data_IF_400593424520
#
_entry.id   IF_400593424520
#
_cell.length_a   1.000
_cell.length_b   1.000
_cell.length_c   1.000
_cell.angle_alpha   90.00
_cell.angle_beta   90.00
_cell.angle_gamma   90.00
#
_symmetry.space_group_name_H-M   'P 1'
#
loop_
_entity.id
_entity.type
_entity.pdbx_description
1 polymer ?
#
# COMPACT_ATOMS: atom_id res chain seq x y z
N UNK A 1 6.90 9.05 78.22
CA UNK A 1 5.50 9.79 76.85
C UNK A 1 6.38 9.47 75.83
N UNK A 2 6.01 8.02 74.98
CA UNK A 2 6.34 7.95 73.38
C UNK A 2 5.82 9.11 72.83
N UNK A 3 6.39 9.12 71.32
CA UNK A 3 7.00 8.05 70.59
C UNK A 3 7.99 8.85 69.41
N UNK A 4 8.82 7.93 69.01
CA UNK A 4 9.55 7.96 67.69
C UNK A 4 8.09 7.55 66.54
N UNK A 5 8.85 8.45 65.88
CA UNK A 5 7.43 7.99 64.22
C UNK A 5 8.72 7.92 63.41
N UNK A 6 8.99 6.41 63.00
CA UNK A 6 9.42 5.99 62.04
C UNK A 6 8.88 6.34 60.27
N UNK A 7 9.44 7.15 59.45
CA UNK A 7 8.31 7.17 57.93
C UNK A 7 8.94 5.81 57.79
N UNK A 8 8.54 4.83 56.92
CA UNK A 8 8.88 3.72 56.05
C UNK A 8 8.35 4.31 54.69
N UNK A 9 9.47 5.04 53.79
CA UNK A 9 9.31 5.43 52.49
C UNK A 9 9.46 3.94 51.85
N UNK A 10 8.43 3.80 51.27
CA UNK A 10 8.25 2.32 50.07
C UNK A 10 8.90 2.84 48.92
N UNK A 11 9.81 2.62 48.27
CA UNK A 11 10.26 2.40 46.96
C UNK A 11 9.57 1.20 46.08
N UNK A 12 8.38 2.19 45.41
CA UNK A 12 8.07 0.87 44.45
C UNK A 12 8.79 0.73 43.40
N UNK A 13 9.61 -0.14 42.86
CA UNK A 13 10.58 -0.84 41.80
C UNK A 13 9.66 -0.20 40.31
N UNK A 14 9.76 0.89 40.09
CA UNK A 14 9.31 0.76 38.54
C UNK A 14 10.09 0.26 37.62
N UNK A 15 9.33 -1.13 37.27
CA UNK A 15 10.29 -2.03 36.08
C UNK A 15 9.73 -1.53 34.88
N UNK A 16 10.63 -0.31 34.31
CA UNK A 16 10.66 -0.07 32.78
C UNK A 16 10.11 -1.49 31.99
N UNK A 17 8.84 -1.80 31.72
CA UNK A 17 8.28 -3.10 30.88
C UNK A 17 8.95 -1.82 29.32
N UNK A 18 9.95 -2.81 28.62
CA UNK A 18 10.40 -2.94 27.57
C UNK A 18 8.71 -2.88 26.61
N UNK A 19 8.33 -2.32 25.80
CA UNK A 19 7.28 -2.02 25.51
C UNK A 19 7.46 -2.94 23.62
N UNK A 20 6.59 -4.58 24.01
CA UNK A 20 7.01 -5.74 22.89
C UNK A 20 5.48 -5.63 22.11
N UNK A 21 5.82 -5.10 20.94
CA UNK A 21 5.04 -5.37 19.48
C UNK A 21 4.90 -7.03 19.75
N UNK A 22 3.73 -7.38 19.35
CA UNK A 22 3.58 -8.61 18.67
C UNK A 22 2.78 -8.84 17.22
N UNK A 23 2.88 -9.70 16.42
CA UNK A 23 2.33 -10.09 15.37
C UNK A 23 2.09 -11.56 14.82
N UNK A 24 0.90 -11.59 14.64
CA UNK A 24 0.34 -13.44 14.49
C UNK A 24 0.70 -13.54 12.78
N UNK A 25 1.27 -14.47 13.02
CA UNK A 25 1.83 -15.40 11.48
C UNK A 25 0.64 -16.05 11.34
N UNK A 26 -0.33 -15.93 9.98
CA UNK A 26 -1.48 -16.76 9.30
C UNK A 26 -0.66 -16.39 8.12
N UNK A 27 -0.44 -17.95 7.36
CA UNK A 27 -0.54 -18.70 8.01
C UNK A 27 0.73 -19.11 8.61
N UNK A 28 1.25 -19.90 9.67
CA UNK A 28 2.56 -19.84 10.44
C UNK A 28 3.73 -20.38 9.45
N UNK A 29 4.89 -19.89 10.08
CA UNK A 29 6.20 -19.57 9.58
C UNK A 29 6.96 -20.67 10.15
N UNK A 30 7.11 -22.12 9.90
CA UNK A 30 8.16 -23.12 10.23
C UNK A 30 7.48 -23.28 11.46
N UNK A 31 5.72 -23.48 11.72
CA UNK A 31 5.64 -24.01 12.95
C UNK A 31 5.52 -22.52 14.27
N UNK A 32 6.06 -21.27 13.20
CA UNK A 32 6.22 -20.28 14.27
C UNK A 32 4.66 -19.38 14.14
N UNK A 33 3.55 -19.15 15.12
CA UNK A 33 2.51 -18.47 14.86
C UNK A 33 2.91 -16.91 15.05
N UNK A 34 3.50 -16.88 15.92
CA UNK A 34 3.77 -15.25 16.62
C UNK A 34 5.34 -14.89 16.43
N UNK A 35 5.38 -13.90 15.87
CA UNK A 35 6.37 -12.50 15.80
C UNK A 35 6.78 -11.52 16.66
N UNK A 36 7.46 -11.85 17.67
CA UNK A 36 7.74 -10.06 18.60
C UNK A 36 8.90 -9.31 18.75
N UNK A 37 8.74 -8.07 18.58
CA UNK A 37 9.45 -7.34 18.49
C UNK A 37 9.80 -6.11 19.79
N UNK A 38 10.77 -6.03 20.44
CA UNK A 38 10.85 -5.22 21.25
C UNK A 38 12.36 -4.29 21.52
N UNK A 39 12.10 -3.05 21.83
CA UNK A 39 13.36 -2.43 21.69
C UNK A 39 14.15 -2.13 22.88
N UNK A 40 15.37 -2.02 22.07
CA UNK A 40 16.62 -2.62 22.61
C UNK A 40 17.80 -1.29 23.01
N UNK A 41 18.69 -0.71 23.71
CA UNK A 41 19.32 0.30 23.72
C UNK A 41 20.67 -0.63 23.00
N UNK A 42 21.51 -0.31 22.32
CA UNK A 42 22.66 -0.80 21.36
C UNK A 42 23.27 0.49 21.37
N UNK A 43 24.39 0.52 21.43
CA UNK A 43 26.04 1.71 21.88
C UNK A 43 25.01 3.08 21.70
N UNK A 44 23.90 2.98 22.74
CA UNK A 44 23.07 4.58 22.51
C UNK A 44 22.31 4.79 21.76
N UNK A 45 21.73 3.81 20.77
CA UNK A 45 20.71 3.90 20.31
C UNK A 45 19.63 3.21 20.30
N UNK A 46 18.29 3.04 20.43
CA UNK A 46 17.06 2.50 20.34
C UNK A 46 16.97 1.82 18.76
N UNK A 47 17.03 0.35 18.70
CA UNK A 47 16.67 -0.41 18.33
C UNK A 47 15.42 -1.12 17.87
N UNK A 48 14.50 -1.83 16.98
CA UNK A 48 13.99 -2.69 17.17
C UNK A 48 14.64 -4.54 17.15
N UNK A 49 14.40 -5.08 17.80
CA UNK A 49 14.97 -6.79 17.65
C UNK A 49 14.04 -7.78 17.58
N UNK A 50 13.64 -8.61 17.22
CA UNK A 50 12.65 -9.22 16.40
C UNK A 50 13.25 -10.77 16.77
N UNK A 51 12.18 -11.57 17.65
CA UNK A 51 12.08 -13.19 17.52
C UNK A 51 10.64 -13.86 17.14
N UNK A 52 11.05 -14.78 16.78
CA UNK A 52 9.36 -15.80 16.81
C UNK A 52 9.54 -16.28 17.66
N UNK A 53 7.90 -17.09 18.28
CA UNK A 53 7.91 -18.05 18.97
C UNK A 53 7.25 -19.05 18.28
N UNK A 54 7.96 -20.05 18.64
CA UNK A 54 7.58 -21.91 17.34
C UNK A 54 6.59 -22.19 18.78
N UNK A 55 5.68 -23.16 18.29
CA UNK A 55 4.37 -23.73 18.81
C UNK A 55 4.84 -24.14 20.05
N UNK A 56 5.54 -24.86 20.42
CA UNK A 56 6.51 -25.36 21.53
C UNK A 56 6.95 -24.18 22.16
N UNK A 57 6.92 -23.08 21.78
CA UNK A 57 7.20 -21.52 22.85
C UNK A 57 9.09 -21.58 23.10
N UNK A 58 9.54 -21.83 22.27
CA UNK A 58 10.82 -21.96 22.15
C UNK A 58 11.22 -20.44 21.18
N UNK A 59 12.11 -18.93 21.55
CA UNK A 59 12.33 -18.44 20.82
C UNK A 59 13.83 -18.27 19.76
N UNK A 60 13.49 -17.87 18.97
CA UNK A 60 14.31 -17.56 17.59
C UNK A 60 14.79 -16.41 17.19
N UNK A 61 15.80 -15.58 17.14
CA UNK A 61 16.27 -14.64 16.86
C UNK A 61 15.67 -14.22 15.04
N UNK A 62 14.90 -13.05 14.76
CA UNK A 62 15.17 -12.35 13.42
C UNK A 62 16.59 -11.85 13.50
N UNK A 63 17.31 -12.49 12.13
CA UNK A 63 18.30 -11.89 11.85
C UNK A 63 18.50 -10.52 11.79
N UNK A 64 17.92 -9.76 11.03
CA UNK A 64 17.90 -8.24 10.95
C UNK A 64 17.12 -6.98 12.05
N UNK A 65 17.55 -6.28 12.91
CA UNK A 65 16.90 -5.48 13.54
C UNK A 65 16.72 -4.24 12.70
N UNK A 66 15.56 -4.00 12.93
CA UNK A 66 14.79 -2.52 12.63
C UNK A 66 16.33 -1.37 13.56
N UNK A 67 17.16 -0.34 12.54
CA UNK A 67 18.01 0.40 13.25
C UNK A 67 17.57 1.37 12.38
N UNK A 68 17.03 2.33 12.81
CA UNK A 68 17.11 3.89 12.27
C UNK A 68 17.91 5.03 12.00
N UNK A 69 18.05 5.51 10.89
CA UNK A 69 18.94 6.70 10.48
C UNK A 69 18.54 7.83 11.34
N UNK A 70 17.50 8.03 12.06
CA UNK A 70 16.96 8.64 13.13
C UNK A 70 15.45 8.74 12.75
N UNK A 71 14.72 9.55 14.00
CA UNK A 71 13.73 9.29 14.33
C UNK A 71 13.42 7.72 15.33
N UNK A 72 12.22 7.20 15.45
CA UNK A 72 12.26 6.22 16.04
C UNK A 72 11.57 5.11 15.14
N UNK A 73 12.26 3.67 15.58
CA UNK A 73 11.80 2.62 14.78
C UNK A 73 10.58 2.10 15.19
N UNK A 74 9.57 2.00 14.04
CA UNK A 74 8.56 1.18 14.18
C UNK A 74 8.27 -0.44 13.43
N UNK A 75 7.51 -1.29 13.67
CA UNK A 75 6.75 -2.18 12.76
C UNK A 75 6.05 -1.57 12.19
N UNK A 76 5.97 -1.67 10.98
CA UNK A 76 4.48 -1.17 9.78
C UNK A 76 3.72 -2.97 9.89
N UNK A 77 4.46 -3.76 9.44
CA UNK A 77 3.85 -5.01 9.38
C UNK A 77 4.52 -6.24 9.83
N UNK A 78 4.34 -7.54 9.57
CA UNK A 78 4.61 -9.08 9.86
C UNK A 78 3.98 -9.92 9.28
N UNK A 79 4.22 -10.98 8.21
CA UNK A 79 3.55 -11.65 7.82
C UNK A 79 4.10 -12.84 6.86
N UNK A 80 3.43 -13.59 6.18
CA UNK A 80 3.95 -14.63 5.65
C UNK A 80 3.31 -14.94 4.34
N UNK A 81 4.02 -14.79 2.96
CA UNK A 81 3.68 -15.02 1.56
C UNK A 81 4.11 -16.18 1.20
N UNK A 82 3.08 -17.23 0.47
CA UNK A 82 3.41 -18.43 -0.28
C UNK A 82 3.46 -18.22 -1.60
N UNK A 83 4.70 -18.31 -1.87
CA UNK A 83 5.15 -18.38 -3.54
C UNK A 83 5.72 -19.60 -3.94
N UNK A 84 6.90 -19.30 -4.87
CA UNK A 84 7.54 -20.89 -4.96
C UNK A 84 8.14 -21.29 -3.70
N UNK A 85 8.82 -19.87 -2.87
CA UNK A 85 9.13 -20.34 -1.15
C UNK A 85 8.11 -19.95 -0.35
N UNK A 86 8.43 -20.35 0.89
CA UNK A 86 7.52 -19.43 1.79
C UNK A 86 8.30 -18.76 2.46
N UNK A 87 7.80 -17.21 2.52
CA UNK A 87 8.53 -15.84 2.54
C UNK A 87 8.00 -15.79 4.11
N UNK A 88 8.95 -15.60 5.00
CA UNK A 88 9.03 -14.40 6.22
C UNK A 88 9.20 -13.45 5.63
N UNK A 89 8.05 -12.39 5.97
CA UNK A 89 7.83 -10.60 5.50
C UNK A 89 8.08 -9.84 6.86
N UNK A 90 8.82 -8.81 6.88
CA UNK A 90 8.43 -7.93 7.86
C UNK A 90 8.54 -6.44 7.51
N UNK A 91 8.27 -5.44 7.69
CA UNK A 91 8.91 -4.00 7.34
C UNK A 91 8.99 -2.98 8.56
N UNK A 92 9.94 -2.38 8.68
CA UNK A 92 10.48 -1.88 9.63
C UNK A 92 9.73 -0.44 9.17
N UNK A 93 9.78 0.51 9.71
CA UNK A 93 9.23 1.95 9.04
C UNK A 93 9.87 3.28 10.08
N UNK A 94 10.55 3.87 10.11
CA UNK A 94 10.86 5.15 10.99
C UNK A 94 10.62 6.66 10.03
N UNK A 95 10.45 7.91 10.63
CA UNK A 95 9.66 8.99 10.50
C UNK A 95 11.53 9.52 10.07
N UNK A 96 11.84 10.27 8.61
CA UNK A 96 12.85 11.34 8.49
C UNK A 96 12.33 12.39 8.44
N UNK A 97 13.35 13.31 8.99
CA UNK A 97 13.41 14.62 8.83
C UNK A 97 14.89 15.36 8.97
N UNK A 98 15.13 15.61 7.50
CA UNK A 98 16.16 17.02 7.91
C UNK A 98 15.96 18.15 6.98
N UNK A 99 14.92 19.77 8.08
CA UNK A 99 15.03 20.69 7.39
C UNK A 99 16.15 21.09 6.60
N UNK A 100 17.08 20.94 6.57
CA UNK A 100 18.23 22.02 6.05
C UNK A 100 18.43 21.52 4.96
N UNK A 101 17.68 20.77 4.67
CA UNK A 101 17.67 20.04 3.16
C UNK A 101 16.41 19.36 2.56
N UNK A 102 15.21 19.93 2.97
CA UNK A 102 13.93 19.51 2.13
C UNK A 102 13.51 18.31 2.82
N UNK A 103 14.20 17.50 3.32
CA UNK A 103 13.58 15.62 3.24
C UNK A 103 12.71 15.77 4.58
N UNK A 104 11.67 15.44 4.14
CA UNK A 104 10.84 14.93 5.29
C UNK A 104 9.80 13.87 5.07
N UNK A 105 9.63 12.48 5.76
CA UNK A 105 8.65 11.66 5.03
C UNK A 105 9.27 10.16 6.14
N UNK A 106 8.92 8.96 5.76
CA UNK A 106 8.97 7.89 5.91
C UNK A 106 10.07 7.21 5.37
N UNK A 107 10.51 6.59 6.17
CA UNK A 107 11.46 5.23 5.35
C UNK A 107 11.16 3.89 5.71
N UNK A 108 10.51 3.19 4.75
CA UNK A 108 10.12 1.89 4.67
C UNK A 108 11.47 1.08 4.30
N UNK A 109 11.87 -0.23 5.49
CA UNK A 109 12.54 -1.11 4.95
C UNK A 109 12.01 -2.40 5.48
N UNK A 110 11.68 -3.02 4.08
CA UNK A 110 11.65 -4.31 3.87
C UNK A 110 12.48 -5.47 4.30
N UNK A 111 12.67 -6.70 5.19
CA UNK A 111 13.04 -8.03 5.06
C UNK A 111 12.27 -8.99 4.42
N UNK A 112 12.47 -10.00 3.89
CA UNK A 112 12.34 -11.11 3.26
C UNK A 112 13.39 -12.06 3.39
N UNK A 113 13.02 -13.50 4.23
CA UNK A 113 13.33 -14.15 4.28
C UNK A 113 12.91 -15.75 3.86
N UNK A 114 13.84 -16.46 3.14
CA UNK A 114 13.50 -17.96 3.18
C UNK A 114 13.75 -18.61 4.24
N UNK A 115 13.43 -20.22 3.80
CA UNK A 115 14.54 -21.32 4.76
C UNK A 115 13.58 -22.39 4.98
N UNK A 116 14.47 -23.59 5.81
CA UNK A 116 14.02 -24.42 6.07
C UNK A 116 13.76 -24.75 7.73
N UNK A 117 14.85 -23.71 8.33
CA UNK A 117 14.42 -24.06 9.78
C UNK A 117 15.19 -22.18 9.98
N UNK A 118 14.60 -21.98 11.39
CA UNK A 118 15.11 -20.80 11.84
C UNK A 118 16.44 -20.30 12.01
N UNK A 119 17.59 -21.43 11.95
CA UNK A 119 18.66 -21.80 12.40
C UNK A 119 19.21 -21.22 10.23
N UNK A 120 18.77 -21.40 9.25
CA UNK A 120 18.79 -22.04 8.36
C UNK A 120 18.23 -20.59 7.12
N UNK A 121 18.20 -19.21 7.97
CA UNK A 121 17.07 -18.44 7.12
C UNK A 121 18.38 -16.93 6.31
N UNK A 122 17.46 -17.58 4.93
CA UNK A 122 18.40 -16.84 4.14
C UNK A 122 17.51 -15.23 3.94
N UNK A 123 18.28 -14.49 3.70
CA UNK A 123 17.88 -13.14 3.36
C UNK A 123 17.63 -12.62 2.04
N UNK A 124 16.38 -13.07 1.60
CA UNK A 124 16.39 -12.55 0.19
C UNK A 124 16.30 -11.29 -0.43
N UNK A 125 17.47 -10.69 -0.88
CA UNK A 125 17.91 -9.13 -0.61
C UNK A 125 17.44 -8.74 -1.60
N UNK A 126 17.27 -9.03 -3.28
CA UNK A 126 16.54 -8.17 -4.17
C UNK A 126 15.04 -8.29 -4.32
N UNK A 127 14.34 -9.13 -3.39
CA UNK A 127 13.00 -9.11 -2.75
C UNK A 127 13.03 -7.43 -2.13
N UNK A 128 13.83 -7.38 -0.71
CA UNK A 128 13.96 -6.67 0.03
C UNK A 128 13.88 -5.49 -0.32
N UNK A 129 14.78 -5.64 -1.01
CA UNK A 129 15.06 -3.93 -1.46
C UNK A 129 14.60 -3.82 -2.40
N UNK A 130 13.73 -4.48 -3.51
CA UNK A 130 12.44 -4.25 -4.26
C UNK A 130 11.00 -3.26 -3.39
N UNK A 131 10.60 -4.18 -2.44
CA UNK A 131 9.61 -4.04 -1.59
C UNK A 131 10.27 -2.61 -0.64
N UNK A 132 11.20 -2.59 0.14
CA UNK A 132 11.76 -1.31 0.63
C UNK A 132 11.37 -0.01 0.10
N UNK A 133 11.32 1.63 0.48
CA UNK A 133 11.47 2.65 -0.11
C UNK A 133 10.88 3.70 0.58
N UNK A 134 11.36 5.10 0.48
CA UNK A 134 10.76 6.11 1.04
C UNK A 134 9.83 6.90 0.42
N UNK A 135 9.09 7.26 1.33
CA UNK A 135 7.51 8.13 0.94
C UNK A 135 7.43 9.33 1.69
N UNK A 136 7.64 10.84 1.18
CA UNK A 136 7.75 11.83 1.43
C UNK A 136 9.06 12.70 0.91
N UNK A 137 9.00 14.08 1.10
CA UNK A 137 9.91 15.11 0.27
C UNK A 137 11.39 15.04 -0.19
N UNK A 138 11.58 15.18 -1.22
CA UNK A 138 13.51 14.76 -1.66
C UNK A 138 13.93 16.19 -2.02
N UNK A 139 14.96 16.35 -1.54
CA UNK A 139 16.40 17.08 -1.56
C UNK A 139 16.13 18.67 -2.16
N UNK A 140 15.89 17.97 -3.72
CA UNK A 140 15.88 18.44 -4.66
C UNK A 140 14.84 19.20 -5.10
N UNK A 141 13.47 18.60 -4.06
CA UNK A 141 12.04 18.79 -4.00
C UNK A 141 11.55 17.82 -4.67
N UNK A 142 10.21 17.82 -5.26
CA UNK A 142 9.31 16.77 -5.45
C UNK A 142 9.39 15.99 -4.72
N UNK A 143 8.73 14.61 -4.31
CA UNK A 143 8.06 14.07 -3.64
C UNK A 143 8.62 12.18 -4.03
N UNK A 144 8.56 11.19 -3.58
CA UNK A 144 8.37 10.29 -3.57
C UNK A 144 7.56 9.24 -2.59
N UNK A 145 7.15 8.11 -3.29
CA UNK A 145 6.11 7.40 -2.56
C UNK A 145 6.82 6.14 -2.26
N UNK A 146 6.25 5.20 -1.63
CA UNK A 146 6.80 3.92 -1.38
C UNK A 146 5.53 2.70 -1.73
N UNK A 147 5.38 2.46 -3.20
CA UNK A 147 4.20 1.63 -3.69
C UNK A 147 4.07 0.89 -3.11
N UNK A 148 4.95 -0.72 -2.23
CA UNK A 148 4.44 -1.93 -1.55
C UNK A 148 4.46 -1.92 -0.53
N UNK A 149 4.18 -0.54 0.21
CA UNK A 149 3.93 -0.71 1.79
C UNK A 149 2.81 -1.77 2.55
N UNK A 150 1.72 -2.31 1.67
CA UNK A 150 0.47 -3.12 1.83
C UNK A 150 0.27 -4.56 1.51
N UNK A 151 0.25 -4.77 2.84
CA UNK A 151 0.56 -6.53 2.71
C UNK A 151 0.36 -7.02 1.12
N UNK A 152 -1.30 -6.75 0.98
CA UNK A 152 -1.42 -7.37 -0.23
C UNK A 152 -0.76 -7.33 -1.78
N UNK A 153 -0.55 -5.93 -1.52
CA UNK A 153 0.09 -5.33 -2.80
C UNK A 153 1.38 -5.88 -2.85
N UNK A 154 2.20 -5.88 -1.70
CA UNK A 154 3.75 -6.16 -1.56
C UNK A 154 3.56 -8.30 -1.78
N UNK A 155 2.73 -8.58 -1.19
CA UNK A 155 2.83 -10.13 -1.56
C UNK A 155 2.57 -10.43 -3.05
N UNK A 156 1.20 -9.83 -3.41
CA UNK A 156 1.56 -9.60 -5.16
C UNK A 156 2.63 -9.41 -5.80
N UNK A 157 3.50 -8.31 -5.52
CA UNK A 157 4.93 -7.84 -5.99
C UNK A 157 5.99 -8.77 -5.54
N UNK A 158 6.21 -9.41 -4.76
CA UNK A 158 7.03 -10.87 -4.27
C UNK A 158 6.69 -12.09 -5.46
N UNK A 159 5.64 -12.41 -5.62
CA UNK A 159 5.10 -13.43 -6.33
C UNK A 159 5.46 -12.70 -7.85
N UNK A 160 5.36 -11.68 -8.09
CA UNK A 160 5.52 -11.23 -9.85
C UNK A 160 7.34 -11.33 -9.40
N UNK A 161 7.92 -10.97 -8.86
CA UNK A 161 9.43 -10.85 -8.65
C UNK A 161 10.35 -12.18 -8.86
N UNK A 162 9.37 -13.08 -8.40
CA UNK A 162 9.63 -14.43 -8.26
C UNK A 162 9.61 -15.51 -9.79
N UNK A 163 8.58 -14.56 -10.39
CA UNK A 163 8.27 -15.01 -12.35
C UNK A 163 9.27 -13.89 -12.99
N UNK A 164 10.14 -13.75 -12.38
CA UNK A 164 11.10 -12.54 -13.26
C UNK A 164 9.98 -11.35 -13.60
N UNK A 165 8.81 -11.28 -13.52
CA UNK A 165 7.98 -9.36 -13.65
C UNK A 165 8.83 -8.78 -13.02
N UNK A 166 9.51 -7.78 -13.30
CA UNK A 166 10.12 -6.57 -12.99
C UNK A 166 8.73 -5.28 -12.65
N UNK A 167 8.27 -5.52 -13.84
CA UNK A 167 7.15 -4.20 -14.39
C UNK A 167 5.90 -4.73 -12.93
N UNK A 168 5.08 -3.89 -12.63
CA UNK A 168 4.08 -4.35 -12.21
C UNK A 168 2.62 -4.64 -13.16
N UNK A 169 2.32 -6.04 -13.10
CA UNK A 169 0.94 -6.66 -13.91
C UNK A 169 -0.09 -5.54 -13.58
N UNK A 170 -0.50 -5.34 -14.94
CA UNK A 170 -2.21 -4.42 -14.77
C UNK A 170 -3.13 -4.91 -13.63
N UNK A 171 -2.64 -6.37 -13.12
CA UNK A 171 -4.03 -6.16 -11.97
C UNK A 171 -3.32 -5.69 -10.78
N UNK A 172 -1.39 -5.84 -10.56
CA UNK A 172 -0.90 -4.90 -9.73
C UNK A 172 -1.12 -3.32 -9.83
N UNK A 173 -0.94 -3.28 -10.75
CA UNK A 173 -1.07 -1.47 -11.18
C UNK A 173 -2.39 -1.00 -10.43
N UNK A 174 -3.58 -1.92 -11.06
CA UNK A 174 -4.86 -1.48 -10.68
C UNK A 174 -4.96 -1.17 -8.87
N UNK A 175 -4.92 -2.50 -8.68
CA UNK A 175 -4.88 -2.20 -7.00
C UNK A 175 -4.19 -1.40 -6.26
N UNK A 176 -2.71 -1.04 -6.33
CA UNK A 176 -2.09 0.44 -6.20
C UNK A 176 -2.72 1.42 -6.11
N UNK A 177 -3.51 1.98 -7.24
CA UNK A 177 -3.95 2.84 -7.87
C UNK A 177 -5.28 3.25 -6.91
N UNK A 178 -5.92 1.51 -6.96
CA UNK A 178 -7.55 1.82 -5.80
C UNK A 178 -7.10 1.76 -4.27
N UNK A 179 -6.27 1.38 -3.59
CA UNK A 179 -5.70 1.54 -2.68
C UNK A 179 -5.25 2.96 -2.16
N UNK A 180 -4.60 3.44 -3.23
CA UNK A 180 -4.10 5.07 -3.09
C UNK A 180 -5.01 5.60 -3.03
N UNK A 181 -6.41 5.80 -4.36
CA UNK A 181 -7.22 6.21 -3.94
C UNK A 181 -8.38 5.83 -2.78
N UNK A 182 -8.81 5.56 -2.22
CA UNK A 182 -9.09 4.74 -1.08
C UNK A 182 -8.71 5.89 0.38
N UNK A 183 -7.44 5.84 0.14
CA UNK A 183 -6.83 7.37 0.98
C UNK A 183 -6.76 8.26 0.56
N UNK A 184 -7.51 8.50 -0.57
CA UNK A 184 -7.76 9.83 -1.20
C UNK A 184 -6.15 10.56 -1.20
N UNK A 185 -5.21 9.66 -1.26
CA UNK A 185 -3.63 9.89 -2.07
C UNK A 185 -4.01 9.92 -3.68
N UNK A 186 -4.74 11.25 -3.83
CA UNK A 186 -4.88 11.67 -5.84
C UNK A 186 -3.01 11.60 -5.98
N UNK A 187 -2.25 12.55 -5.33
CA UNK A 187 -1.33 13.23 -6.14
C UNK A 187 -0.59 11.72 -6.20
N UNK A 188 0.11 10.38 -5.24
CA UNK A 188 0.24 9.03 -5.59
C UNK A 188 -0.51 8.85 -6.92
N UNK A 189 -1.70 8.71 -7.06
CA UNK A 189 -2.52 7.69 -7.84
C UNK A 189 -1.91 8.68 -9.25
N UNK A 190 -1.90 10.51 -9.16
CA UNK A 190 -1.14 11.09 -10.48
C UNK A 190 0.08 10.31 -10.92
N UNK A 191 0.82 10.39 -9.69
CA UNK A 191 2.30 9.65 -10.36
C UNK A 191 2.55 8.28 -10.82
N UNK A 192 1.85 7.90 -9.74
CA UNK A 192 1.68 6.14 -10.14
C UNK A 192 0.88 5.70 -11.53
N UNK A 193 0.21 6.42 -12.02
CA UNK A 193 -0.72 6.31 -13.07
C UNK A 193 -0.05 7.43 -15.13
N UNK A 194 1.14 7.95 -14.37
CA UNK A 194 1.32 8.85 -15.43
C UNK A 194 1.71 8.43 -16.80
N UNK A 195 1.69 9.29 -17.85
CA UNK A 195 0.98 8.58 -19.02
C UNK A 195 2.36 7.43 -19.61
N UNK A 196 3.24 7.79 -19.49
CA UNK A 196 4.46 6.40 -19.79
C UNK A 196 3.97 5.02 -19.03
N UNK A 197 3.89 5.28 -18.05
CA UNK A 197 3.34 3.61 -17.59
C UNK A 197 1.26 3.42 -18.09
N UNK A 198 0.87 4.01 -18.07
CA UNK A 198 -0.50 3.81 -18.91
C UNK A 198 0.14 3.48 -19.97
N UNK A 199 0.64 3.92 -20.65
CA UNK A 199 1.30 3.76 -22.39
C UNK A 199 1.75 2.25 -21.95
N UNK A 200 2.24 2.17 -21.49
CA UNK A 200 3.42 0.96 -21.40
C UNK A 200 2.41 -0.58 -20.46
N UNK A 201 1.10 -0.11 -19.96
CA UNK A 201 0.29 -1.21 -19.57
C UNK A 201 -0.84 -0.98 -20.90
N UNK A 202 -0.97 -0.56 -21.53
CA UNK A 202 -1.97 -0.46 -22.94
C UNK A 202 -1.21 -1.22 -23.56
N UNK A 203 0.02 -0.94 -23.84
CA UNK A 203 0.93 -1.93 -24.80
C UNK A 203 1.36 -3.56 -24.27
N UNK A 204 1.45 -3.54 -23.35
CA UNK A 204 1.36 -5.15 -22.71
C UNK A 204 0.16 -6.06 -22.22
N UNK A 205 -0.66 -5.44 -22.34
CA UNK A 205 -2.11 -5.60 -22.24
C UNK A 205 -3.20 -4.89 -22.73
N UNK A 206 -3.56 -5.07 -24.15
CA UNK A 206 -4.57 -4.34 -25.19
C UNK A 206 -5.55 -4.56 -24.20
N UNK A 207 -5.99 -3.32 -24.21
CA UNK A 207 -8.13 -3.55 -24.17
C UNK A 207 -8.68 -4.49 -24.51
N UNK A 208 -9.01 -5.75 -23.51
CA UNK A 208 -10.31 -6.28 -24.38
C UNK A 208 -11.17 -6.43 -23.75
N UNK A 209 -12.19 -8.12 -23.94
CA UNK A 209 -13.17 -8.31 -22.62
C UNK A 209 -12.81 -8.63 -21.54
N UNK A 210 -11.85 -9.42 -21.44
CA UNK A 210 -11.03 -10.22 -20.31
C UNK A 210 -10.39 -8.61 -19.30
N UNK A 211 -10.17 -7.37 -19.76
CA UNK A 211 -9.73 -6.69 -18.73
C UNK A 211 -10.12 -5.41 -18.69
N UNK A 212 -11.52 -4.99 -19.14
CA UNK A 212 -12.41 -3.49 -19.46
C UNK A 212 -12.79 -3.05 -18.40
N UNK A 213 -12.56 -4.19 -17.35
CA UNK A 213 -13.30 -3.72 -15.83
C UNK A 213 -11.92 -3.23 -14.98
N UNK A 214 -10.70 -3.61 -15.37
CA UNK A 214 -9.42 -2.93 -14.80
C UNK A 214 -9.08 -1.84 -15.52
N UNK A 215 -9.07 -1.67 -16.90
CA UNK A 215 -9.06 -0.24 -17.02
C UNK A 215 -10.09 0.65 -16.99
N UNK A 216 -11.51 0.57 -16.84
CA UNK A 216 -12.44 1.33 -16.18
C UNK A 216 -11.86 2.19 -15.16
N UNK A 217 -11.43 0.80 -14.03
CA UNK A 217 -11.27 1.23 -12.65
C UNK A 217 -9.79 2.50 -12.79
N UNK A 218 -9.07 1.70 -13.44
CA UNK A 218 -7.55 2.95 -13.79
C UNK A 218 -8.00 4.10 -14.15
N UNK A 219 -9.10 3.94 -15.27
CA UNK A 219 -9.66 5.57 -15.60
C UNK A 219 -10.31 6.53 -15.33
N UNK A 220 -11.52 5.14 -14.21
CA UNK A 220 -12.03 6.07 -12.92
C UNK A 220 -10.67 7.11 -11.57
N UNK A 221 -9.89 6.22 -11.40
CA UNK A 221 -8.41 6.40 -11.10
C UNK A 221 -8.24 7.50 -10.97
N UNK A 222 -7.78 7.91 -12.57
CA UNK A 222 -6.86 8.63 -13.12
C UNK A 222 -8.27 10.41 -13.22
N UNK A 223 -9.47 9.94 -13.49
CA UNK A 223 -10.68 11.07 -13.33
C UNK A 223 -10.59 11.36 -11.75
N UNK A 224 -10.52 10.62 -11.02
CA UNK A 224 -10.42 11.45 -8.81
C UNK A 224 -9.49 11.99 -8.97
N UNK A 225 -8.19 11.60 -9.40
CA UNK A 225 -7.30 12.57 -9.54
C UNK A 225 -6.60 13.66 -10.73
N UNK A 226 -7.97 14.18 -11.28
CA UNK A 226 -7.77 15.06 -11.68
C UNK A 226 -7.19 15.19 -13.25
N UNK A 227 -6.66 14.05 -13.75
CA UNK A 227 -5.78 13.68 -14.68
C UNK A 227 -6.75 13.69 -15.93
N UNK A 228 -7.98 14.53 -16.49
CA UNK A 228 -9.01 14.04 -17.11
C UNK A 228 -8.60 13.86 -18.48
N UNK A 229 -7.95 14.28 -18.88
CA UNK A 229 -7.38 13.86 -20.21
C UNK A 229 -6.99 12.66 -20.85
N UNK A 230 -6.06 12.31 -19.58
CA UNK A 230 -5.56 10.49 -19.66
C UNK A 230 -7.18 9.94 -19.31
N UNK A 231 -7.65 10.25 -18.55
CA UNK A 231 -8.26 9.25 -17.83
C UNK A 231 -9.71 9.40 -19.21
N UNK A 232 -9.55 10.48 -20.11
CA UNK A 232 -11.03 10.42 -21.42
C UNK A 232 -10.38 9.42 -22.18
N UNK A 233 -9.09 9.75 -22.71
CA UNK A 233 -8.17 9.08 -23.34
C UNK A 233 -8.72 7.17 -23.09
N UNK A 234 -8.20 6.87 -21.58
CA UNK A 234 -8.24 5.81 -21.53
C UNK A 234 -9.56 4.66 -21.48
N UNK A 235 -10.80 5.65 -20.75
CA UNK A 235 -12.63 5.21 -20.92
C UNK A 235 -12.59 4.91 -22.16
N UNK A 236 -12.27 5.97 -23.12
CA UNK A 236 -12.82 5.76 -24.89
C UNK A 236 -12.40 4.74 -25.15
N UNK A 237 -11.10 3.96 -24.96
CA UNK A 237 -10.48 3.16 -25.38
C UNK A 237 -11.87 1.87 -24.65
N UNK A 238 -12.07 1.82 -23.66
CA UNK A 238 -12.64 0.64 -22.84
C UNK A 238 -14.18 0.79 -23.20
N UNK A 239 -14.86 2.16 -24.19
CA UNK A 239 -15.96 2.40 -24.55
C UNK A 239 -16.34 1.40 -26.06
N UNK A 240 -14.84 1.32 -27.06
CA UNK A 240 -15.13 0.78 -27.82
C UNK A 240 -15.26 -0.50 -28.18
N UNK A 241 -14.87 -1.10 -26.77
CA UNK A 241 -14.76 -2.94 -26.49
C UNK A 241 -15.78 -2.67 -25.75
N UNK A 242 -16.51 -2.27 -24.88
CA UNK A 242 -17.82 -2.53 -24.12
C UNK A 242 -18.30 -0.99 -23.79
N UNK A 243 -19.34 -0.99 -25.06
CA UNK A 243 -20.20 0.13 -25.11
C UNK A 243 -21.34 0.81 -24.40
N UNK A 244 -22.13 -0.95 -23.58
CA UNK A 244 -23.41 -0.93 -22.87
C UNK A 244 -22.67 -0.96 -21.53
N UNK A 245 -21.91 -0.80 -21.14
CA UNK A 245 -21.72 -0.55 -19.45
C UNK A 245 -21.79 0.67 -19.06
N UNK A 246 -22.95 0.48 -18.39
CA UNK A 246 -23.59 1.07 -17.67
C UNK A 246 -22.25 2.35 -16.51
N UNK A 247 -21.69 2.05 -15.88
CA UNK A 247 -20.52 2.02 -14.63
C UNK A 247 -19.75 2.99 -15.52
N UNK A 248 -18.96 2.89 -17.22
CA UNK A 248 -18.43 3.52 -17.63
C UNK A 248 -18.95 4.90 -18.41
N UNK A 249 -20.20 4.50 -18.47
CA UNK A 249 -20.91 6.31 -19.53
C UNK A 249 -20.77 7.38 -18.10
N UNK A 250 -20.94 6.57 -16.82
CA UNK A 250 -21.00 7.78 -15.63
C UNK A 250 -19.41 7.99 -15.53
N UNK A 251 -18.18 7.14 -15.45
CA UNK A 251 -16.95 7.20 -15.53
C UNK A 251 -16.57 8.68 -16.57
N UNK A 252 -17.24 8.20 -17.72
CA UNK A 252 -16.82 9.17 -19.11
C UNK A 252 -17.10 10.49 -18.49
N UNK A 253 -18.82 10.78 -18.10
CA UNK A 253 -19.62 11.93 -17.71
C UNK A 253 -18.90 12.38 -16.56
N UNK A 254 -18.61 11.61 -15.67
CA UNK A 254 -17.58 12.49 -14.42
C UNK A 254 -16.31 12.96 -14.69
N UNK A 255 -15.68 12.39 -15.94
CA UNK A 255 -14.16 12.72 -16.25
C UNK A 255 -14.46 13.91 -17.29
N UNK A 256 -15.38 14.13 -18.22
CA UNK A 256 -15.78 15.03 -19.27
C UNK A 256 -16.31 16.41 -18.67
N UNK A 257 -17.20 16.17 -17.88
CA UNK A 257 -17.71 17.08 -16.82
C UNK A 257 -16.42 18.30 -16.47
N UNK A 258 -14.89 17.56 -16.09
CA UNK A 258 -14.06 18.56 -15.93
C UNK A 258 -13.00 19.26 -17.45
N UNK A 259 -13.66 18.68 -18.23
CA UNK A 259 -12.99 19.39 -19.83
C UNK A 259 -14.21 19.68 -21.20
N UNK A 260 -15.00 19.23 -20.64
CA UNK A 260 -16.37 19.39 -21.90
C UNK A 260 -17.61 19.42 -21.87
N UNK A 261 -18.30 19.70 -20.94
CA UNK A 261 -19.59 19.39 -20.09
C UNK A 261 -20.73 19.70 -21.08
N UNK A 262 -21.01 20.24 -22.40
CA UNK A 262 -22.11 19.31 -23.75
C UNK A 262 -21.94 18.36 -23.51
N UNK A 263 -20.34 17.26 -24.01
CA UNK A 263 -20.26 16.31 -24.32
C UNK A 263 -20.45 15.09 -22.68
N UNK A 264 -20.12 15.81 -21.98
CA UNK A 264 -20.82 15.01 -20.28
C UNK A 264 -22.04 14.90 -20.32
N UNK A 265 -22.82 16.02 -20.33
CA UNK A 265 -24.55 15.72 -20.71
C UNK A 265 -24.85 15.26 -21.88
N UNK A 266 -24.18 14.56 -22.66
CA UNK A 266 -24.45 13.82 -23.29
C UNK A 266 -24.32 12.15 -22.64
N UNK A 267 -23.37 11.85 -22.29
CA UNK A 267 -23.11 10.73 -21.38
C UNK A 267 -23.85 10.65 -20.51
N UNK A 268 -24.37 11.57 -19.10
CA UNK A 268 -24.87 11.61 -18.19
C UNK A 268 -26.77 11.22 -18.69
N UNK A 269 -27.35 11.83 -19.96
CA UNK A 269 -28.19 11.48 -20.49
C UNK A 269 -28.78 9.86 -20.89
N UNK A 270 -27.13 9.08 -21.15
CA UNK A 270 -26.98 7.58 -21.92
C UNK A 270 -27.09 7.05 -20.12
N UNK A 271 -26.24 7.30 -19.81
CA UNK A 271 -26.35 6.65 -18.16
C UNK A 271 -27.62 6.83 -17.41
N UNK A 272 -28.62 7.73 -17.38
CA UNK A 272 -30.04 7.58 -16.66
C UNK A 272 -30.60 7.11 -17.45
N UNK A 273 -30.85 7.16 -18.73
CA UNK A 273 -31.67 5.65 -19.64
C UNK A 273 -31.09 4.61 -19.51
N UNK A 274 -29.96 3.97 -19.33
CA UNK A 274 -29.86 2.71 -19.05
C UNK A 274 -30.16 2.09 -17.48
N UNK A 275 -29.73 3.64 -16.36
CA UNK A 275 -30.20 3.24 -15.19
C UNK A 275 -31.80 3.02 -15.01
N UNK A 276 -32.90 3.45 -16.05
CA UNK A 276 -34.26 3.20 -16.27
C UNK A 276 -34.60 2.15 -16.81
N UNK A 277 -33.51 2.05 -17.80
CA UNK A 277 -34.22 0.48 -18.68
C UNK A 277 -34.05 -0.74 -17.83
N UNK A 278 -33.29 -0.54 -16.33
CA UNK A 278 -32.91 -1.51 -15.59
C UNK A 278 -33.82 -1.70 -14.12
N UNK A 279 -34.65 -0.71 -14.54
CA UNK A 279 -35.31 -0.55 -13.28
C UNK A 279 -34.89 -0.16 -12.05
N UNK A 280 -33.52 0.90 -11.89
CA UNK A 280 -32.57 1.14 -11.15
C UNK A 280 -32.79 2.36 -10.75
N UNK A 281 -33.91 3.18 -11.21
CA UNK A 281 -33.97 4.93 -11.69
C UNK A 281 -33.80 5.35 -10.15
N UNK A 282 -34.30 4.96 -8.60
CA UNK A 282 -33.68 5.53 -7.45
C UNK A 282 -32.28 5.40 -7.41
N UNK A 283 -31.38 4.56 -7.99
CA UNK A 283 -29.75 5.02 -7.61
C UNK A 283 -28.87 5.49 -8.31
N UNK A 284 -30.04 6.00 -9.30
CA UNK A 284 -29.47 7.50 -10.15
C UNK A 284 -28.91 8.48 -9.25
N UNK A 285 -27.67 9.17 -9.56
CA UNK A 285 -26.72 10.20 -8.42
C UNK A 285 -27.76 11.26 -9.18
N UNK A 286 -27.96 12.52 -7.87
CA UNK A 286 -28.52 13.54 -7.82
C UNK A 286 -27.49 14.44 -8.73
N UNK A 287 -26.08 14.30 -8.95
CA UNK A 287 -25.30 15.30 -9.96
C UNK A 287 -25.77 14.76 -11.49
N UNK A 288 -25.74 13.64 -11.37
CA UNK A 288 -26.30 13.32 -13.24
C UNK A 288 -27.70 13.70 -13.62
N UNK A 289 -28.50 14.03 -12.83
CA UNK A 289 -29.95 14.74 -13.37
C UNK A 289 -29.53 16.12 -13.34
N UNK A 290 -28.64 16.91 -12.18
CA UNK A 290 -28.35 18.13 -12.56
C UNK A 290 -27.55 18.52 -13.84
N UNK A 291 -26.29 17.73 -14.01
CA UNK A 291 -25.62 17.72 -14.99
C UNK A 291 -25.85 17.39 -16.31
N UNK A 292 -27.28 16.62 -16.75
CA UNK A 292 -27.53 16.60 -18.17
C UNK A 292 -28.22 17.18 -18.65
N UNK A 293 -28.00 19.00 -18.68
CA UNK A 293 -27.93 20.25 -19.58
C UNK A 293 -27.22 20.11 -20.46
#
# INVERSE_FOLDING_TARGET
MNKLVVVLLFLWPFTAHAETKSFKLDPEFMGASQLVFASESVKGHEVLKGWVISGEGQKYNVPDVCEPEGGVAEISDAYVVNGKARYFVFTCSWSVSHPGIGLKGIQYETFIYTGSSFGSLKKETMLSGALSGYEGSLEEGGYSYAWYVVRDIASKKIIELERGKTDDSLTLARDIALVRLKSNDYNAVKAYLEPVRMSQLLKGSPINNSNVTIYNDLGFALGQSESFELAYKVLSEVERVSPDRMVLKLNIADVLWGIDKRKAGVYYKEYAKLMREAGKERLIPRRVLERMQ
#
